data_IF_984725009157
#
_entry.id   IF_984725009157
#
_cell.length_a   1.000
_cell.length_b   1.000
_cell.length_c   1.000
_cell.angle_alpha   90.00
_cell.angle_beta   90.00
_cell.angle_gamma   90.00
#
_symmetry.space_group_name_H-M   'P 1'
#
loop_
_entity.id
_entity.type
_entity.pdbx_description
1 polymer ?
#
# COMPACT_ATOMS: atom_id res chain seq x y z
N UNK A 1 -15.97 23.43 -13.23
CA UNK A 1 -15.07 22.43 -12.89
C UNK A 1 -13.78 23.43 -12.84
N UNK A 2 -13.20 23.48 -12.13
CA UNK A 2 -12.55 25.13 -11.99
C UNK A 2 -10.93 24.62 -10.87
N UNK A 3 -9.92 24.00 -11.45
CA UNK A 3 -8.81 23.23 -11.28
C UNK A 3 -7.99 24.38 -10.92
N UNK A 4 -7.77 24.73 -9.53
CA UNK A 4 -7.08 25.17 -8.65
C UNK A 4 -5.67 24.63 -8.40
N UNK A 5 -4.72 25.13 -9.15
CA UNK A 5 -3.36 23.89 -9.05
C UNK A 5 -2.38 24.41 -7.85
N UNK A 6 -1.76 23.75 -6.91
CA UNK A 6 -1.18 23.97 -5.87
C UNK A 6 0.19 24.00 -6.46
N UNK A 7 1.19 24.51 -5.35
CA UNK A 7 2.50 24.91 -5.66
C UNK A 7 3.28 23.65 -5.36
N UNK A 8 3.92 23.56 -6.45
CA UNK A 8 4.88 21.94 -6.48
C UNK A 8 5.52 21.65 -5.21
N UNK A 9 5.45 20.56 -4.81
CA UNK A 9 6.13 20.08 -3.65
C UNK A 9 7.52 19.28 -4.53
N UNK A 10 8.27 19.23 -3.36
CA UNK A 10 9.68 18.64 -4.19
C UNK A 10 9.69 17.10 -4.73
N UNK A 11 10.17 17.28 -5.96
CA UNK A 11 10.37 15.67 -6.36
C UNK A 11 11.18 14.94 -5.33
N UNK A 12 10.45 13.95 -4.75
CA UNK A 12 11.20 12.84 -3.72
C UNK A 12 11.67 11.87 -4.57
N UNK A 13 13.08 11.63 -5.64
CA UNK A 13 13.33 10.74 -6.19
C UNK A 13 13.55 9.45 -4.75
N UNK A 14 12.76 8.42 -4.51
CA UNK A 14 12.87 7.76 -3.85
C UNK A 14 13.13 6.25 -4.53
N UNK A 15 14.57 6.27 -5.33
CA UNK A 15 15.00 4.88 -5.41
C UNK A 15 14.95 3.75 -4.29
N UNK A 16 14.04 2.38 -4.59
CA UNK A 16 14.33 1.06 -3.62
C UNK A 16 15.72 1.01 -3.30
N UNK A 17 15.86 1.13 -2.16
CA UNK A 17 17.03 1.21 -1.30
C UNK A 17 17.97 -0.20 -1.55
N UNK A 18 19.61 0.48 -1.32
CA UNK A 18 20.31 -0.76 -1.98
C UNK A 18 20.05 -2.58 -0.98
N UNK A 19 19.46 -2.46 0.30
CA UNK A 19 19.79 -3.79 1.12
C UNK A 19 18.25 -4.18 1.23
N UNK A 20 17.30 -3.94 0.16
CA UNK A 20 15.95 -4.45 0.17
C UNK A 20 15.42 -6.01 -0.57
N UNK A 21 16.51 -6.89 -0.68
CA UNK A 21 15.81 -8.23 -0.97
C UNK A 21 17.09 -9.33 -0.83
N UNK A 22 18.39 -9.07 -0.30
CA UNK A 22 19.60 -10.08 0.64
C UNK A 22 19.01 -10.50 1.36
N UNK A 23 17.58 -10.33 1.73
CA UNK A 23 17.78 -10.62 3.25
C UNK A 23 16.45 -12.24 2.91
N UNK A 24 15.88 -12.01 1.84
CA UNK A 24 14.48 -13.20 1.67
C UNK A 24 15.42 -14.33 1.34
N UNK A 25 16.88 -14.41 0.83
CA UNK A 25 17.47 -15.88 0.77
C UNK A 25 18.13 -16.22 2.16
N UNK A 26 18.52 -15.24 3.07
CA UNK A 26 19.10 -15.67 4.44
C UNK A 26 17.55 -15.99 5.55
N UNK A 27 16.19 -15.62 5.06
CA UNK A 27 15.58 -16.27 6.40
C UNK A 27 14.79 -17.41 6.19
N UNK A 28 15.45 -18.33 5.13
CA UNK A 28 15.14 -19.91 4.21
C UNK A 28 15.80 -21.13 5.02
N UNK A 29 16.71 -20.54 5.74
CA UNK A 29 17.67 -21.27 6.57
C UNK A 29 18.70 -22.57 5.28
N UNK A 30 18.49 -22.40 4.07
CA UNK A 30 19.99 -22.94 3.43
C UNK A 30 20.79 -22.51 3.43
N UNK A 31 21.81 -23.05 4.15
CA UNK A 31 23.21 -22.82 4.14
C UNK A 31 24.09 -22.39 2.87
N UNK A 32 25.13 -21.94 3.57
CA UNK A 32 25.80 -21.46 2.38
C UNK A 32 26.67 -22.33 1.42
N UNK A 33 26.59 -23.70 1.51
CA UNK A 33 27.26 -24.94 0.95
C UNK A 33 26.38 -25.64 0.04
N UNK A 34 25.29 -25.43 -0.45
CA UNK A 34 24.35 -25.80 -1.73
C UNK A 34 23.98 -24.72 -2.41
N UNK A 35 24.00 -23.42 -2.16
CA UNK A 35 23.33 -22.29 -2.62
C UNK A 35 23.85 -20.77 -3.20
N UNK A 36 25.44 -20.89 -3.37
CA UNK A 36 25.78 -20.04 -3.65
C UNK A 36 25.34 -19.50 -5.00
N UNK A 37 25.30 -20.36 -6.39
CA UNK A 37 25.04 -20.14 -7.61
C UNK A 37 23.37 -19.45 -7.37
N UNK A 38 22.41 -20.15 -6.37
CA UNK A 38 21.20 -19.62 -6.15
C UNK A 38 21.16 -18.32 -5.77
N UNK A 39 22.06 -18.38 -4.82
CA UNK A 39 22.07 -16.99 -3.78
C UNK A 39 22.43 -15.72 -4.85
N UNK A 40 23.09 -16.06 -6.11
CA UNK A 40 24.16 -15.28 -6.79
C UNK A 40 23.09 -14.55 -7.74
N UNK A 41 22.40 -15.52 -8.38
CA UNK A 41 21.48 -15.29 -9.29
C UNK A 41 20.30 -14.73 -8.82
N UNK A 42 19.95 -14.99 -7.52
CA UNK A 42 19.20 -14.20 -6.47
C UNK A 42 19.31 -12.69 -6.49
N UNK A 43 20.88 -12.38 -6.28
CA UNK A 43 21.30 -11.32 -5.97
C UNK A 43 21.33 -10.02 -7.41
N UNK A 44 21.58 -11.10 -8.27
CA UNK A 44 21.75 -10.45 -9.94
C UNK A 44 20.31 -9.64 -9.84
N UNK A 45 19.15 -10.97 -10.07
CA UNK A 45 17.93 -10.33 -10.01
C UNK A 45 17.51 -9.44 -9.19
N UNK A 46 17.75 -9.23 -8.25
CA UNK A 46 17.53 -7.91 -7.29
C UNK A 46 18.40 -6.50 -7.62
N UNK A 47 19.33 -6.84 -8.23
CA UNK A 47 20.05 -6.13 -8.54
C UNK A 47 19.61 -5.36 -9.68
N UNK A 48 19.12 -6.11 -10.96
CA UNK A 48 18.89 -5.76 -11.98
C UNK A 48 16.94 -5.18 -11.75
N UNK A 49 16.52 -5.96 -11.03
CA UNK A 49 15.02 -5.59 -10.79
C UNK A 49 15.50 -3.88 -10.37
N UNK A 50 16.77 -3.17 -9.55
CA UNK A 50 16.63 -2.21 -8.92
C UNK A 50 17.20 -0.75 -10.21
N UNK A 51 17.45 -1.22 -11.43
CA UNK A 51 17.52 -0.21 -12.37
C UNK A 51 16.43 0.27 -13.04
N UNK A 52 15.16 -0.14 -12.84
CA UNK A 52 13.75 0.14 -12.99
C UNK A 52 12.73 0.76 -12.46
N UNK A 53 13.28 1.63 -11.34
CA UNK A 53 12.50 2.26 -10.53
C UNK A 53 11.24 2.99 -10.98
N UNK A 54 9.71 1.89 -10.27
CA UNK A 54 8.61 2.54 -11.01
C UNK A 54 8.48 4.41 -10.32
N UNK A 55 8.50 4.71 -11.46
CA UNK A 55 7.89 6.13 -11.58
C UNK A 55 6.33 6.58 -11.29
N UNK A 56 6.43 6.76 -9.86
CA UNK A 56 4.93 7.26 -9.68
C UNK A 56 4.67 8.51 -10.55
N UNK A 57 3.08 8.70 -10.88
CA UNK A 57 2.70 9.85 -11.83
C UNK A 57 3.13 10.61 -10.59
N UNK A 58 3.35 11.91 -11.27
CA UNK A 58 3.76 13.42 -9.92
C UNK A 58 2.23 13.28 -9.09
N UNK A 59 2.18 12.63 -8.49
CA UNK A 59 1.23 12.73 -7.27
C UNK A 59 1.89 13.84 -6.16
N UNK A 60 1.37 15.08 -7.25
CA UNK A 60 1.69 16.36 -6.29
C UNK A 60 0.87 15.99 -4.96
N UNK A 61 1.46 15.96 -3.45
CA UNK A 61 0.58 16.13 -2.44
C UNK A 61 -0.45 16.46 -2.48
N UNK A 62 -1.59 16.48 -3.39
CA UNK A 62 -2.84 17.55 -3.63
C UNK A 62 -3.93 16.97 -2.09
N UNK A 63 -4.04 18.08 -1.31
CA UNK A 63 -5.83 17.81 -1.31
C UNK A 63 -6.59 18.60 -2.19
N UNK A 64 -6.91 17.16 -2.41
CA UNK A 64 -7.98 16.83 -3.55
C UNK A 64 -9.44 16.92 -2.94
N UNK A 65 -10.00 18.06 -3.36
CA UNK A 65 -11.71 18.18 -2.65
C UNK A 65 -11.81 17.87 -3.93
N UNK A 66 -12.67 16.41 -3.84
CA UNK A 66 -13.51 16.43 -5.21
C UNK A 66 -15.24 16.30 -4.58
N UNK A 67 -16.11 17.37 -5.06
CA UNK A 67 -17.31 17.87 -4.74
C UNK A 67 -18.09 17.86 -6.14
N UNK A 68 -18.98 16.61 -5.95
CA UNK A 68 -20.06 16.65 -6.98
C UNK A 68 -20.83 17.79 -6.80
N UNK A 69 -21.23 18.60 -7.76
CA UNK A 69 -22.17 19.71 -7.84
C UNK A 69 -23.45 19.57 -7.15
N UNK A 70 -23.58 17.90 -7.28
CA UNK A 70 -25.00 18.46 -6.25
C UNK A 70 -25.04 17.88 -4.58
N UNK A 71 -23.73 18.20 -3.99
CA UNK A 71 -23.20 17.81 -2.63
C UNK A 71 -22.30 19.14 -2.02
N UNK A 72 -23.17 20.23 -2.72
CA UNK A 72 -22.33 21.23 -1.98
C UNK A 72 -22.50 21.49 -0.41
N UNK A 73 -23.55 21.03 -0.25
CA UNK A 73 -23.74 21.33 1.64
C UNK A 73 -23.29 20.47 2.35
N UNK A 74 -22.51 19.37 1.87
CA UNK A 74 -22.16 18.56 2.87
C UNK A 74 -20.71 18.42 3.34
N UNK A 75 -20.52 18.06 4.28
CA UNK A 75 -19.16 18.26 5.32
C UNK A 75 -18.33 17.02 4.65
N UNK A 76 -16.97 17.64 3.83
CA UNK A 76 -16.26 16.70 3.25
C UNK A 76 -15.49 15.71 4.26
N UNK A 77 -15.78 14.28 4.00
CA UNK A 77 -15.07 13.49 4.52
C UNK A 77 -13.62 13.67 4.56
N UNK A 78 -13.00 13.73 5.53
CA UNK A 78 -11.29 13.41 5.74
C UNK A 78 -10.95 12.45 5.75
N UNK A 79 -10.10 11.66 4.59
CA UNK A 79 -9.63 11.32 4.44
C UNK A 79 -7.64 10.78 4.26
N UNK A 80 -7.28 10.37 5.07
CA UNK A 80 -5.72 10.15 5.11
C UNK A 80 -5.00 8.55 4.88
N UNK A 81 -4.31 8.86 3.89
CA UNK A 81 -3.39 7.95 3.27
C UNK A 81 -2.14 7.40 4.05
N UNK A 82 -2.05 6.45 4.45
CA UNK A 82 -0.27 5.87 4.81
C UNK A 82 0.06 4.96 4.26
N UNK A 83 1.74 4.92 4.46
CA UNK A 83 2.15 4.17 3.86
C UNK A 83 2.95 4.29 2.63
N UNK A 84 3.19 3.20 1.64
CA UNK A 84 4.42 3.19 1.08
C UNK A 84 3.98 3.42 -0.40
N UNK A 85 4.41 2.63 -1.34
CA UNK A 85 4.52 3.00 -3.40
C UNK A 85 2.78 3.13 -3.44
N UNK A 86 2.40 2.03 -3.19
CA UNK A 86 0.71 1.74 -3.76
C UNK A 86 -0.25 3.17 -2.85
N UNK A 87 -0.11 3.35 -1.71
CA UNK A 87 -0.98 4.10 -1.36
C UNK A 87 -0.32 5.86 -1.81
N UNK A 88 0.74 6.12 -2.57
CA UNK A 88 1.56 6.76 -2.76
C UNK A 88 1.17 6.91 -4.64
N UNK A 89 0.28 5.49 -4.82
CA UNK A 89 -0.11 5.98 -6.24
C UNK A 89 0.77 5.47 -7.14
N UNK A 90 1.47 4.91 -6.79
CA UNK A 90 2.73 4.14 -7.93
C UNK A 90 2.23 3.22 -8.80
N UNK A 91 2.57 3.50 -10.13
CA UNK A 91 2.07 2.50 -10.95
C UNK A 91 -0.06 2.68 -11.86
N UNK A 92 -0.21 3.79 -11.16
CA UNK A 92 -1.44 4.56 -12.04
C UNK A 92 -0.91 5.28 -12.88
N UNK A 93 -1.44 5.58 -14.17
CA UNK A 93 -1.21 6.31 -15.55
C UNK A 93 -1.23 7.94 -15.32
N UNK A 94 -2.82 8.29 -14.11
CA UNK A 94 -2.33 9.24 -13.84
C UNK A 94 -3.33 9.57 -12.29
N UNK A 95 -3.20 11.07 -11.71
CA UNK A 95 -3.31 11.13 -10.75
C UNK A 95 -5.29 10.76 -9.87
N UNK A 96 -5.74 10.52 -10.91
CA UNK A 96 -7.86 10.05 -10.92
C UNK A 96 -7.04 8.21 -11.06
N UNK A 97 -6.38 7.48 -11.46
CA UNK A 97 -6.46 6.41 -11.60
C UNK A 97 -5.45 6.07 -10.27
N UNK A 98 -5.57 6.93 -9.39
CA UNK A 98 -4.43 6.03 -8.01
C UNK A 98 -5.64 5.68 -7.27
N UNK A 99 -5.03 4.65 -6.67
CA UNK A 99 -6.18 4.06 -5.08
C UNK A 99 -6.76 4.99 -4.22
N UNK A 100 -6.41 5.63 -3.85
CA UNK A 100 -6.32 6.88 -3.16
C UNK A 100 -7.85 7.37 -3.88
N UNK A 101 -7.33 8.34 -5.26
CA UNK A 101 -8.50 8.69 -5.96
C UNK A 101 -9.68 8.37 -6.29
N UNK A 102 -9.37 7.02 -6.95
CA UNK A 102 -10.38 5.57 -7.16
C UNK A 102 -11.53 5.69 -5.85
N UNK A 103 -10.75 5.23 -4.76
CA UNK A 103 -11.39 4.95 -3.20
C UNK A 103 -12.49 6.05 -3.19
N UNK A 104 -11.91 7.64 -3.08
CA UNK A 104 -12.62 9.15 -2.64
C UNK A 104 -13.82 9.21 -3.28
N UNK A 105 -13.40 9.04 -4.77
CA UNK A 105 -14.73 9.02 -6.14
C UNK A 105 -16.10 8.26 -5.53
N UNK A 106 -15.55 7.06 -5.27
CA UNK A 106 -16.59 5.99 -4.45
C UNK A 106 -17.05 6.25 -3.10
N UNK A 107 -16.77 7.23 -2.44
CA UNK A 107 -17.24 7.31 -1.34
C UNK A 107 -18.62 7.88 -1.31
N UNK A 108 -19.33 8.54 -1.70
CA UNK A 108 -21.01 9.15 -2.25
C UNK A 108 -20.83 10.35 -1.47
N UNK A 109 -19.79 11.25 -1.03
CA UNK A 109 -19.88 12.47 -0.25
C UNK A 109 -18.12 12.86 -1.08
N UNK A 110 -18.33 13.94 -0.59
CA UNK A 110 -16.95 14.87 -0.92
C UNK A 110 -15.72 14.50 0.58
N UNK A 111 -15.00 14.36 -0.76
CA UNK A 111 -13.48 14.43 0.29
C UNK A 111 -12.64 15.11 0.27
N UNK A 112 -12.10 15.36 1.33
CA UNK A 112 -10.82 16.13 1.54
C UNK A 112 -9.55 14.76 1.96
N UNK A 113 -8.88 14.64 0.73
CA UNK A 113 -8.23 13.84 0.93
C UNK A 113 -6.64 14.20 0.89
N UNK A 114 -5.94 13.62 2.04
CA UNK A 114 -4.69 13.62 2.14
C UNK A 114 -3.66 12.34 2.24
N UNK A 115 -2.61 12.45 1.70
CA UNK A 115 -1.89 11.28 0.73
C UNK A 115 -0.33 11.63 1.49
N UNK A 116 0.11 11.07 2.94
CA UNK A 116 1.25 10.97 3.97
C UNK A 116 2.65 10.16 3.14
N UNK A 117 1.84 9.37 2.33
CA UNK A 117 2.56 7.49 1.75
C UNK A 117 3.75 8.19 0.77
N UNK A 118 4.73 7.43 1.16
CA UNK A 118 6.15 8.09 0.71
C UNK A 118 6.72 6.12 0.06
N UNK A 119 6.89 6.52 -1.72
CA UNK A 119 7.09 5.58 -1.61
C UNK A 119 8.59 4.71 -1.43
N UNK A 120 8.53 3.08 -1.04
CA UNK A 120 9.86 2.38 -0.68
C UNK A 120 9.44 2.64 1.05
N UNK A 121 8.32 3.40 1.93
CA UNK A 121 8.44 3.58 3.21
C UNK A 121 8.29 1.78 4.19
N UNK A 122 8.60 1.97 4.60
CA UNK A 122 8.02 0.71 5.85
C UNK A 122 7.42 0.96 6.74
N UNK A 123 7.30 0.16 7.75
CA UNK A 123 6.17 0.26 8.82
C UNK A 123 7.07 1.46 10.08
N UNK A 124 8.38 1.25 10.09
CA UNK A 124 9.42 2.14 10.87
C UNK A 124 8.76 3.84 10.31
N UNK A 125 9.13 3.73 8.96
CA UNK A 125 8.78 5.24 8.36
C UNK A 125 7.54 5.99 8.13
N UNK A 126 6.44 4.77 8.32
CA UNK A 126 4.97 4.92 8.50
C UNK A 126 5.33 5.86 10.23
N UNK A 127 5.88 5.22 11.21
CA UNK A 127 5.91 5.56 12.67
C UNK A 127 6.72 6.88 12.82
N UNK A 128 7.82 7.04 12.11
CA UNK A 128 8.73 8.33 12.41
C UNK A 128 8.60 9.21 11.74
N UNK A 129 8.20 8.64 10.48
CA UNK A 129 8.06 10.17 9.41
C UNK A 129 6.07 10.69 9.05
N UNK A 130 5.50 9.57 8.99
CA UNK A 130 4.35 9.89 9.18
C UNK A 130 3.10 10.56 9.66
N UNK A 131 3.41 9.22 10.86
CA UNK A 131 2.62 9.71 12.02
C UNK A 131 2.61 11.40 13.07
N UNK A 132 3.90 11.62 12.48
CA UNK A 132 3.76 12.82 13.51
C UNK A 132 2.69 14.30 12.07
N UNK A 133 2.43 13.69 10.52
CA UNK A 133 2.10 14.44 10.69
C UNK A 133 0.48 14.27 10.39
N UNK A 134 0.05 13.07 10.78
CA UNK A 134 -1.10 13.08 11.03
C UNK A 134 -2.22 13.97 11.38
N UNK A 135 -3.10 14.69 10.58
CA UNK A 135 -4.61 14.67 11.41
C UNK A 135 -5.90 14.45 11.97
N UNK A 136 -6.23 14.83 12.37
CA UNK A 136 -7.64 14.15 12.75
C UNK A 136 -8.48 14.26 11.68
N UNK A 137 -8.47 12.60 11.01
CA UNK A 137 -9.39 12.15 10.24
C UNK A 137 -10.54 11.52 10.33
N UNK A 138 -11.69 11.14 9.04
CA UNK A 138 -12.64 10.85 9.40
C UNK A 138 -12.63 9.21 8.90
N UNK A 139 -11.39 9.04 8.14
CA UNK A 139 -10.88 7.63 7.43
C UNK A 139 -9.86 7.41 7.20
N UNK A 140 -8.76 6.68 8.32
CA UNK A 140 -7.37 6.39 7.44
C UNK A 140 -7.48 4.99 6.67
N UNK A 141 -6.62 5.33 5.57
CA UNK A 141 -6.33 3.74 4.68
C UNK A 141 -4.71 3.73 4.86
N UNK A 142 -4.57 2.50 5.22
CA UNK A 142 -2.72 1.49 5.76
C UNK A 142 -2.48 1.46 4.24
N UNK A 143 -1.79 1.31 3.58
CA UNK A 143 -0.74 0.58 2.71
C UNK A 143 0.60 0.14 3.14
N UNK A 144 0.76 -0.58 3.95
CA UNK A 144 2.35 -1.07 4.42
C UNK A 144 2.62 -2.33 4.44
N UNK A 145 4.01 -2.74 4.24
CA UNK A 145 4.95 -3.95 5.03
C UNK A 145 5.40 -4.47 3.58
N UNK A 146 5.32 -4.40 2.37
CA UNK A 146 5.95 -5.25 1.18
C UNK A 146 7.41 -4.65 1.10
N UNK A 147 7.87 -3.47 1.50
CA UNK A 147 9.13 -2.98 1.95
C UNK A 147 9.43 -3.78 2.85
N UNK A 148 8.75 -4.51 3.65
CA UNK A 148 9.22 -4.94 5.55
C UNK A 148 9.53 -6.16 5.02
N UNK A 149 8.74 -6.84 4.13
CA UNK A 149 8.95 -8.41 3.39
C UNK A 149 9.90 -8.28 2.74
N UNK A 150 10.86 -7.82 1.76
CA UNK A 150 11.50 -7.28 1.18
C UNK A 150 12.87 -7.49 1.70
N UNK A 151 13.06 -6.57 3.16
CA UNK A 151 14.04 -6.00 4.42
C UNK A 151 14.10 -6.81 5.01
N UNK A 152 15.42 -6.61 5.52
CA UNK A 152 15.69 -7.30 6.95
C UNK A 152 15.13 -7.51 8.38
N UNK A 153 13.57 -6.42 8.09
CA UNK A 153 12.76 -6.63 9.18
C UNK A 153 12.60 -8.17 9.64
N UNK A 154 12.38 -8.07 10.85
CA UNK A 154 11.65 -9.03 10.95
C UNK A 154 10.39 -9.04 11.57
N UNK A 155 9.50 -10.19 11.46
CA UNK A 155 7.90 -9.91 11.42
C UNK A 155 7.55 -9.45 12.56
N UNK A 156 8.08 -9.95 13.94
CA UNK A 156 7.79 -9.22 14.96
C UNK A 156 7.74 -7.41 15.40
N UNK A 157 9.52 -6.96 14.67
CA UNK A 157 9.39 -5.58 14.57
C UNK A 157 8.05 -5.11 13.65
N UNK A 158 7.42 -5.39 12.66
CA UNK A 158 6.66 -5.08 11.87
C UNK A 158 5.23 -5.07 12.85
N UNK A 159 5.49 -6.01 12.65
CA UNK A 159 4.01 -6.27 13.90
C UNK A 159 4.18 -5.44 14.77
N UNK A 160 4.74 -5.19 15.78
CA UNK A 160 4.76 -4.50 16.84
C UNK A 160 4.42 -2.37 16.26
N UNK A 161 5.13 -2.17 15.41
CA UNK A 161 5.46 -1.01 14.48
C UNK A 161 4.08 -0.68 13.88
N UNK A 162 3.05 -1.94 12.95
CA UNK A 162 1.66 -1.94 13.07
C UNK A 162 0.70 -1.74 13.86
N UNK A 163 1.15 -2.37 14.87
CA UNK A 163 0.56 -1.63 16.25
C UNK A 163 0.01 -0.39 16.56
N UNK A 164 1.37 0.24 16.85
CA UNK A 164 1.69 1.44 17.49
C UNK A 164 1.41 2.33 15.81
N UNK A 165 1.06 2.58 14.68
CA UNK A 165 0.18 2.91 13.74
C UNK A 165 -1.24 2.76 14.41
N UNK A 166 -2.29 1.25 14.41
CA UNK A 166 -2.75 1.35 14.53
C UNK A 166 -3.60 2.58 15.85
N UNK A 167 -2.74 1.75 17.08
CA UNK A 167 -2.89 2.98 18.24
C UNK A 167 -3.29 4.34 17.94
N UNK A 168 -1.89 4.68 16.76
CA UNK A 168 -1.94 6.51 16.81
C UNK A 168 -3.04 7.02 15.96
N UNK A 169 -4.12 5.96 14.93
CA UNK A 169 -4.85 6.28 14.16
C UNK A 169 -6.59 6.19 14.98
N UNK A 170 -6.06 5.67 16.19
CA UNK A 170 -7.48 5.48 17.03
C UNK A 170 -8.21 6.94 17.75
N UNK A 171 -9.00 7.25 17.41
CA UNK A 171 -10.41 5.63 16.95
C UNK A 171 -10.89 5.91 15.88
N UNK A 172 -9.95 6.86 14.96
CA UNK A 172 -10.65 7.13 13.18
C UNK A 172 -10.54 5.58 12.54
N UNK A 173 -11.96 5.31 11.94
CA UNK A 173 -12.36 4.11 10.87
C UNK A 173 -10.88 4.31 10.32
N UNK A 174 -10.47 2.73 10.49
CA UNK A 174 -9.15 2.61 9.57
C UNK A 174 -9.05 1.15 9.04
N UNK A 175 -9.00 1.22 7.61
CA UNK A 175 -8.56 0.34 6.79
C UNK A 175 -7.26 -0.35 6.51
N UNK A 176 -6.82 -1.63 6.70
CA UNK A 176 -5.71 -2.26 6.63
C UNK A 176 -5.32 -3.12 5.43
N UNK A 177 -5.06 -2.60 4.70
CA UNK A 177 -5.08 -3.51 3.53
C UNK A 177 -4.09 -4.27 3.41
N UNK A 178 -4.18 -5.81 2.43
CA UNK A 178 -3.61 -6.93 3.09
C UNK A 178 -2.43 -6.68 2.23
N UNK A 179 -1.32 -7.69 2.46
CA UNK A 179 0.10 -8.03 1.34
C UNK A 179 -0.58 -8.31 0.14
N UNK A 180 -0.28 -7.48 -0.85
CA UNK A 180 -0.70 -7.87 -2.55
C UNK A 180 0.46 -9.16 -2.76
N UNK A 181 -0.15 -9.89 -3.59
CA UNK A 181 -0.02 -10.85 -4.53
C UNK A 181 1.74 -10.39 -4.58
N UNK A 182 2.43 -10.33 -3.84
CA UNK A 182 3.58 -10.28 -5.26
C UNK A 182 4.10 -11.07 -5.57
N UNK A 183 4.00 -12.48 -6.15
CA UNK A 183 4.23 -13.19 -6.60
C UNK A 183 3.73 -12.91 -8.43
N UNK A 184 2.74 -11.90 -8.37
CA UNK A 184 2.79 -11.24 -9.94
C UNK A 184 3.72 -10.61 -10.05
N UNK A 185 4.43 -10.08 -9.76
CA UNK A 185 5.73 -9.11 -9.84
C UNK A 185 6.64 -10.09 -10.90
N UNK A 186 6.78 -9.51 -12.11
CA UNK A 186 7.01 -9.97 -13.55
C UNK A 186 8.72 -10.10 -13.53
N UNK A 187 9.46 -9.16 -12.93
CA UNK A 187 10.76 -8.37 -12.76
C UNK A 187 11.31 -9.55 -11.59
N UNK A 188 10.78 -10.27 -11.10
CA UNK A 188 11.74 -11.12 -10.28
C UNK A 188 11.42 -12.35 -11.05
N UNK A 189 12.58 -12.72 -10.69
CA UNK A 189 12.57 -14.50 -11.74
C UNK A 189 12.22 -15.69 -10.30
N UNK A 190 12.16 -16.89 -10.41
CA UNK A 190 12.17 -17.60 -9.73
C UNK A 190 13.62 -18.07 -9.24
N UNK A 191 14.00 -18.48 -8.75
CA UNK A 191 13.20 -18.85 -7.10
C UNK A 191 13.09 -17.88 -6.25
N UNK A 192 13.53 -16.56 -6.46
CA UNK A 192 13.45 -15.43 -5.25
C UNK A 192 11.56 -14.83 -5.45
N UNK A 193 10.57 -14.80 -6.64
CA UNK A 193 9.63 -14.56 -6.01
C UNK A 193 9.16 -15.75 -5.61
N UNK A 194 9.04 -16.67 -5.62
CA UNK A 194 8.03 -18.06 -4.63
C UNK A 194 8.83 -17.77 -2.89
N UNK A 195 10.39 -17.20 -2.87
CA UNK A 195 10.36 -16.84 -1.60
C UNK A 195 10.01 -16.00 -0.88
N UNK A 196 10.09 -15.06 -1.87
CA UNK A 196 8.87 -14.00 -1.34
C UNK A 196 7.36 -14.19 -0.95
N UNK A 197 6.85 -14.59 -2.57
CA UNK A 197 5.42 -15.07 -1.98
C UNK A 197 5.24 -15.37 -0.92
N UNK A 198 6.29 -16.93 -0.07
CA UNK A 198 6.13 -17.29 1.13
C UNK A 198 5.87 -16.40 2.34
N UNK A 199 7.27 -15.27 1.86
CA UNK A 199 7.62 -14.38 2.93
C UNK A 199 6.54 -13.53 3.08
N UNK A 200 5.87 -12.75 2.03
CA UNK A 200 4.70 -11.71 2.02
C UNK A 200 3.52 -12.64 3.09
N UNK A 201 2.88 -14.21 2.50
CA UNK A 201 2.21 -14.40 3.14
C UNK A 201 2.55 -15.01 5.19
N UNK A 202 3.81 -15.04 5.35
CA UNK A 202 4.51 -14.97 6.80
C UNK A 202 3.96 -14.21 7.58
N UNK A 203 4.01 -12.66 6.72
CA UNK A 203 4.14 -11.17 7.61
C UNK A 203 2.46 -10.79 7.28
N UNK A 204 1.66 -11.43 6.13
CA UNK A 204 0.49 -11.05 6.06
C UNK A 204 -0.62 -11.69 7.39
N UNK A 205 -0.11 -13.00 7.60
CA UNK A 205 -0.54 -13.52 9.10
C UNK A 205 -0.36 -12.76 10.45
N UNK A 206 0.72 -11.86 10.82
CA UNK A 206 1.29 -11.08 11.08
C UNK A 206 0.44 -9.67 11.11
N UNK A 207 0.34 -9.24 10.28
CA UNK A 207 -0.65 -7.75 9.79
C UNK A 207 -2.27 -8.35 10.42
N UNK A 208 -2.62 -9.42 9.51
CA UNK A 208 -4.31 -9.70 10.20
C UNK A 208 -4.13 -9.75 11.22
N UNK A 209 -3.05 -10.71 12.47
CA UNK A 209 -3.53 -10.56 13.73
C UNK A 209 -3.19 -9.53 14.86
N UNK A 210 -2.53 -8.12 14.14
CA UNK A 210 -2.70 -7.15 14.79
C UNK A 210 -3.72 -6.15 14.49
N UNK A 211 -4.19 -6.10 13.15
CA UNK A 211 -5.60 -5.59 12.91
C UNK A 211 -6.79 -6.11 13.63
N UNK A 212 -6.78 -7.44 13.64
CA UNK A 212 -7.44 -8.08 14.39
C UNK A 212 -7.73 -7.79 15.76
N UNK A 213 -7.16 -6.99 16.51
CA UNK A 213 -6.80 -6.93 17.91
C UNK A 213 -7.34 -5.03 18.45
N UNK A 214 -7.73 -4.54 17.26
CA UNK A 214 -8.30 -2.71 16.94
C UNK A 214 -9.75 -2.79 16.54
N UNK A 215 -10.65 -2.97 17.19
CA UNK A 215 -11.99 -2.67 16.62
C UNK A 215 -12.25 -1.63 15.49
N UNK A 216 -11.66 -0.56 15.70
CA UNK A 216 -11.75 0.44 14.76
C UNK A 216 -11.00 0.19 13.74
N UNK A 217 -10.58 -1.13 13.26
CA UNK A 217 -9.52 -1.26 11.75
C UNK A 217 -10.43 -2.34 11.62
N UNK A 218 -10.26 -2.41 9.93
CA UNK A 218 -10.73 -3.99 9.24
C UNK A 218 -9.67 -4.17 8.06
N UNK A 219 -9.33 -5.21 7.70
CA UNK A 219 -8.64 -5.01 6.64
C UNK A 219 -9.26 -5.61 5.43
N UNK A 220 -8.61 -4.89 4.72
CA UNK A 220 -9.11 -5.00 2.69
C UNK A 220 -8.46 -5.87 2.71
N UNK A 221 -9.07 -6.75 1.75
CA UNK A 221 -8.42 -7.88 0.80
C UNK A 221 -7.84 -7.23 -0.19
N UNK A 222 -6.64 -7.28 -0.66
CA UNK A 222 -6.21 -7.08 -1.92
C UNK A 222 -5.05 -7.96 -2.25
N UNK A 223 -4.78 -9.19 -2.02
CA UNK A 223 -3.76 -10.08 -2.23
C UNK A 223 -4.72 -11.19 -3.49
N UNK A 224 -5.81 -11.22 -3.08
CA UNK A 224 -6.35 -11.77 -3.57
C UNK A 224 -7.21 -11.67 -5.03
N UNK A 225 -6.79 -12.03 -6.61
CA UNK A 225 -7.52 -11.55 -7.97
C UNK A 225 -8.68 -12.56 -7.66
N UNK A 226 -9.85 -11.75 -8.77
CA UNK A 226 -11.13 -11.73 -8.94
C UNK A 226 -10.54 -13.90 -9.91
N UNK A 227 -11.57 -14.39 -9.35
CA UNK A 227 -11.46 -15.80 -9.88
C UNK A 227 -12.03 -16.16 -11.15
N UNK A 228 -12.02 -15.03 -12.40
CA UNK A 228 -12.39 -14.96 -13.76
C UNK A 228 -10.85 -14.49 -13.84
N UNK A 229 -9.80 -13.76 -13.77
CA UNK A 229 -8.51 -13.32 -13.92
C UNK A 229 -7.54 -14.10 -13.48
N UNK A 230 -6.85 -14.64 -14.38
CA UNK A 230 -5.68 -15.58 -14.40
C UNK A 230 -4.85 -14.87 -14.16
N UNK A 231 -3.85 -15.68 -13.27
CA UNK A 231 -2.54 -15.54 -13.29
C UNK A 231 -1.63 -14.37 -14.86
N UNK A 232 -1.85 -15.06 -15.67
CA UNK A 232 -1.17 -14.55 -16.71
C UNK A 232 -1.90 -13.24 -17.34
N UNK A 233 -3.15 -13.14 -17.04
CA UNK A 233 -3.87 -12.13 -17.35
C UNK A 233 -3.32 -11.31 -16.58
N UNK A 234 -3.05 -11.11 -15.09
CA UNK A 234 -2.92 -10.50 -14.10
C UNK A 234 -1.47 -9.35 -14.43
N UNK A 235 -0.63 -10.27 -15.04
CA UNK A 235 0.32 -10.07 -14.95
C UNK A 235 0.66 -8.48 -16.41
N UNK A 236 -0.01 -8.81 -17.20
CA UNK A 236 -0.49 -7.82 -17.97
C UNK A 236 -0.98 -6.68 -17.48
N UNK A 237 -1.69 -6.67 -16.06
CA UNK A 237 -2.43 -5.66 -15.52
C UNK A 237 -1.31 -4.91 -14.41
N UNK A 238 -0.56 -5.30 -14.81
CA UNK A 238 1.29 -4.68 -14.00
C UNK A 238 1.45 -3.41 -14.91
N UNK A 239 2.04 -2.10 -14.13
CA UNK A 239 2.13 -0.88 -14.74
C UNK A 239 3.64 -1.43 -15.65
N UNK A 240 3.74 -0.35 -16.13
CA UNK A 240 5.25 -0.38 -17.40
C UNK A 240 6.44 -0.97 -16.49
N UNK A 241 6.61 -0.56 -15.12
CA UNK A 241 7.52 -1.15 -13.92
C UNK A 241 7.50 -2.67 -13.96
N UNK A 242 6.65 -3.74 -14.81
CA UNK A 242 6.18 -4.73 -14.21
C UNK A 242 6.68 -5.51 -12.94
N UNK A 243 6.52 -4.36 -11.77
CA UNK A 243 6.49 -4.58 -10.30
C UNK A 243 4.74 -4.40 -9.58
N UNK A 244 4.67 -2.82 -10.33
CA UNK A 244 3.77 -2.41 -9.21
C UNK A 244 2.52 -2.82 -10.17
N UNK A 245 0.85 -2.67 -9.61
CA UNK A 245 0.03 -3.07 -9.94
C UNK A 245 -0.19 -1.92 -11.23
N UNK A 246 -1.23 -1.68 -12.38
CA UNK A 246 -2.03 -0.81 -12.67
C UNK A 246 -3.29 -0.42 -12.54
N UNK A 247 -3.28 0.45 -13.30
CA UNK A 247 -4.98 1.38 -13.16
C UNK A 247 -6.07 0.23 -12.85
N UNK A 248 -6.48 -0.82 -13.18
CA UNK A 248 -7.33 -2.14 -13.46
C UNK A 248 -7.33 -3.07 -11.85
N UNK A 249 -6.12 -3.19 -11.96
CA UNK A 249 -5.93 -4.02 -10.80
C UNK A 249 -6.41 -2.51 -9.54
N UNK A 250 -5.44 -1.46 -9.20
CA UNK A 250 -6.75 -0.41 -8.22
C UNK A 250 -7.85 -0.15 -8.25
N UNK A 251 -8.48 -0.06 -9.36
CA UNK A 251 -9.89 -0.37 -9.82
C UNK A 251 -10.52 -1.33 -8.84
N UNK A 252 -9.94 -2.43 -9.04
CA UNK A 252 -10.35 -3.71 -8.02
C UNK A 252 -10.09 -3.52 -6.74
N UNK A 253 -9.21 -3.08 -6.28
CA UNK A 253 -8.81 -2.94 -5.00
C UNK A 253 -9.67 -1.74 -4.17
N UNK A 254 -9.70 -0.74 -5.19
CA UNK A 254 -10.91 0.29 -4.97
C UNK A 254 -12.11 -0.51 -4.25
N UNK A 255 -12.83 -1.04 -5.10
CA UNK A 255 -13.79 -1.57 -4.48
C UNK A 255 -14.10 -2.27 -3.19
N UNK A 256 -13.21 -2.84 -2.88
CA UNK A 256 -12.70 -3.55 -1.42
C UNK A 256 -12.21 -2.95 -0.49
N UNK A 257 -11.64 -1.83 -0.91
CA UNK A 257 -11.31 -0.71 0.58
C UNK A 257 -12.45 0.28 0.41
N UNK A 258 -13.09 0.40 -0.37
CA UNK A 258 -14.50 1.32 0.09
C UNK A 258 -15.71 0.51 0.48
N UNK A 259 -15.83 -1.40 -0.13
CA UNK A 259 -16.53 -1.68 0.80
C UNK A 259 -16.13 -1.48 2.68
N UNK A 260 -14.81 -2.28 2.79
CA UNK A 260 -14.71 -2.42 4.63
C UNK A 260 -14.66 -0.29 4.92
N UNK A 261 -14.19 0.17 4.19
CA UNK A 261 -14.50 1.78 4.67
C UNK A 261 -16.09 2.14 4.93
N UNK A 262 -16.67 2.03 4.22
CA UNK A 262 -18.26 2.28 4.26
C UNK A 262 -18.70 1.26 5.52
N UNK A 263 -18.44 -0.10 5.99
CA UNK A 263 -18.81 -0.86 6.94
C UNK A 263 -18.23 -0.30 8.23
N UNK A 264 -17.03 0.51 7.96
CA UNK A 264 -16.77 1.17 9.09
C UNK A 264 -17.01 2.25 9.63
N UNK A 265 -17.35 2.71 8.51
CA UNK A 265 -18.27 4.65 8.67
C UNK A 265 -19.67 4.50 9.65
N UNK A 266 -20.61 3.17 9.33
CA UNK A 266 -21.77 2.89 9.56
C UNK A 266 -21.65 2.57 10.78
N UNK A 267 -20.50 1.63 11.41
CA UNK A 267 -20.27 1.51 12.73
C UNK A 267 -20.36 2.76 13.71
N UNK A 268 -19.61 3.85 13.61
CA UNK A 268 -19.34 4.60 13.88
C UNK A 268 -20.84 5.91 14.18
N UNK A 269 -21.79 5.83 13.03
CA UNK A 269 -22.89 6.66 12.98
C UNK A 269 -23.98 5.88 13.38
N UNK A 270 -23.83 4.83 14.01
CA UNK A 270 -24.84 3.85 14.80
C UNK A 270 -24.27 3.87 16.16
N UNK A 271 -22.71 4.05 16.49
CA UNK A 271 -23.13 4.17 17.93
C UNK A 271 -23.10 5.49 19.12
N UNK A 272 -24.30 4.90 20.10
CA UNK A 272 -24.25 6.25 20.55
C UNK A 272 -23.70 7.11 21.58
N UNK A 273 -23.76 8.35 21.09
CA UNK A 273 -22.23 9.06 22.27
C UNK A 273 -22.70 9.34 23.60
#
# INVERSE_FOLDING_TARGET
MQYIAPTPAPVVRSGIGPWALASIVVGVGVGPVMGGAAFALCAVQVRRARRHPGVAPDVVATDAFLADQDLEDTTPLRVTWLGDSLAAGIGADSVEETPAMVVARMLDRPVDLRILAVSGAKAKDVVEAQLPRLEPADLVVISVGANDVASASSRHRYARRLDAILAATAPAPTVVMSMPDITMADRIGQPVRWLAGRRARYFDAARRRVTNRHPHAISADVATMPVDLSRDAGRELLCADRFHPGPQVYRIWADRITAAARQLMEQVDVAPA
#
